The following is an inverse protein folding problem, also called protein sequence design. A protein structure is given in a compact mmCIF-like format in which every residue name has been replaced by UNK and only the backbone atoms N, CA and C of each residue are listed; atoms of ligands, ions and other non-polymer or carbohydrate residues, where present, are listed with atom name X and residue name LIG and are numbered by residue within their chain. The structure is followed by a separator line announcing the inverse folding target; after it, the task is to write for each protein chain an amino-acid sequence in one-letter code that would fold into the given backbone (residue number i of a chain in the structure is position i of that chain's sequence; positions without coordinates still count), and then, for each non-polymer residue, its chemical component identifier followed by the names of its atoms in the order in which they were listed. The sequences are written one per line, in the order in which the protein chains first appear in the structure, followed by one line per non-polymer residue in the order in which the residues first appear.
data_IF_832122161492
#
_entry.id   IF_832122161492
#
_cell.length_a   1.000
_cell.length_b   1.000
_cell.length_c   1.000
_cell.angle_alpha   90.00
_cell.angle_beta   90.00
_cell.angle_gamma   90.00
#
_symmetry.space_group_name_H-M   'P 1'
#
loop_
_entity.id
_entity.type
_entity.pdbx_description
1 polymer ?
#
# COMPACT_ATOMS: atom_id res chain seq x y z
N UNK A 1 -16.05 16.60 -1.94
CA UNK A 1 -15.30 16.78 -1.48
C UNK A 1 -15.86 16.65 -1.03
N UNK A 2 -16.10 16.62 -1.02
CA UNK A 2 -15.34 16.73 -0.15
C UNK A 2 -15.17 16.14 0.38
N UNK A 3 -14.97 15.85 0.26
CA UNK A 3 -14.48 16.19 0.53
C UNK A 3 -13.67 15.28 0.84
N UNK A 4 -13.74 15.48 -0.29
CA UNK A 4 -12.80 14.68 -0.24
C UNK A 4 -11.84 14.93 0.46
N UNK A 5 -11.45 14.31 1.09
CA UNK A 5 -10.30 14.78 1.77
C UNK A 5 -9.51 13.51 1.85
N UNK A 6 -9.71 12.86 0.48
CA UNK A 6 -8.85 11.83 -0.07
C UNK A 6 -7.12 11.95 -0.53
N UNK A 7 -6.76 10.95 -0.18
CA UNK A 7 -5.37 11.58 -0.80
C UNK A 7 -5.17 11.15 -2.29
N UNK A 8 -4.13 11.33 -3.34
CA UNK A 8 -4.28 11.22 -4.60
C UNK A 8 -3.79 10.07 -4.76
N UNK A 9 -3.76 9.21 -6.04
CA UNK A 9 -3.04 8.04 -6.20
C UNK A 9 -2.18 7.71 -5.59
N UNK A 10 -1.37 8.72 -6.51
CA UNK A 10 0.15 8.86 -5.98
C UNK A 10 0.48 8.62 -4.62
N UNK A 11 -0.50 9.35 -3.82
CA UNK A 11 0.17 9.51 -2.39
C UNK A 11 -0.06 8.43 -1.67
N UNK A 12 -1.81 7.56 -2.21
CA UNK A 12 -1.92 6.28 -1.65
C UNK A 12 -1.08 5.14 -2.06
N UNK A 13 -0.38 4.99 -3.15
CA UNK A 13 0.02 4.24 -3.65
C UNK A 13 1.77 3.90 -2.79
N UNK A 14 2.10 5.19 -2.24
CA UNK A 14 3.12 5.52 -1.55
C UNK A 14 3.28 5.24 -0.58
N UNK A 15 1.71 5.42 0.51
CA UNK A 15 1.72 4.79 1.37
C UNK A 15 2.05 3.63 1.25
N UNK A 16 1.23 2.48 0.39
CA UNK A 16 1.17 1.63 0.74
C UNK A 16 2.45 1.19 0.50
N UNK A 17 3.36 1.61 -0.34
CA UNK A 17 5.22 1.17 -0.42
C UNK A 17 5.73 1.49 0.52
N UNK A 18 5.33 2.40 1.64
CA UNK A 18 6.29 2.94 3.07
C UNK A 18 5.41 2.07 4.35
N UNK A 19 4.46 1.75 3.78
CA UNK A 19 4.28 0.36 4.87
C UNK A 19 4.57 -0.80 4.74
N UNK A 20 4.39 -1.41 3.64
CA UNK A 20 5.66 -2.35 3.42
C UNK A 20 7.02 -2.66 3.54
N UNK A 21 7.53 -1.27 3.57
CA UNK A 21 8.68 -1.17 3.70
C UNK A 21 9.06 -1.19 5.12
N UNK A 22 8.00 -0.72 6.03
CA UNK A 22 8.15 -0.63 7.52
C UNK A 22 7.62 -1.82 8.41
N UNK A 23 6.82 -2.80 7.80
CA UNK A 23 6.73 -4.26 8.06
C UNK A 23 7.84 -4.94 8.10
N UNK A 24 8.80 -4.75 6.73
CA UNK A 24 9.85 -5.41 6.75
C UNK A 24 11.22 -4.90 7.80
N UNK A 25 11.20 -3.76 7.95
CA UNK A 25 12.36 -3.34 8.65
C UNK A 25 11.58 -3.29 10.33
N UNK A 26 10.94 -3.65 10.28
CA UNK A 26 10.44 -4.19 11.67
C UNK A 26 10.33 -5.95 12.19
N UNK A 27 10.69 -6.70 11.00
CA UNK A 27 10.64 -7.83 11.15
C UNK A 27 8.98 -8.37 11.37
N UNK A 28 8.00 -7.86 10.77
CA UNK A 28 6.71 -7.93 11.01
C UNK A 28 6.08 -9.45 9.97
N UNK A 29 6.79 -9.29 8.97
CA UNK A 29 6.96 -10.25 7.50
C UNK A 29 8.21 -10.62 7.01
N UNK A 30 8.50 -11.81 6.44
CA UNK A 30 9.58 -11.73 5.03
C UNK A 30 9.35 -10.90 4.20
N UNK A 31 10.35 -10.35 3.47
CA UNK A 31 10.21 -9.44 2.17
C UNK A 31 9.42 -10.30 1.21
N UNK A 32 9.45 -11.39 0.86
CA UNK A 32 8.76 -12.14 0.10
C UNK A 32 7.25 -12.21 0.14
N UNK A 33 6.76 -12.53 1.51
CA UNK A 33 5.46 -12.07 1.74
C UNK A 33 4.69 -10.86 2.14
N UNK A 34 5.31 -9.93 2.11
CA UNK A 34 5.35 -8.41 2.22
C UNK A 34 4.74 -8.32 0.70
N UNK A 35 5.92 -8.78 0.07
CA UNK A 35 5.95 -7.94 -1.44
C UNK A 35 4.60 -8.58 -1.88
N UNK A 36 4.07 -9.73 -2.10
CA UNK A 36 2.81 -10.01 -2.09
C UNK A 36 1.75 -9.86 -1.44
N UNK A 37 1.39 -9.31 -0.01
CA UNK A 37 0.97 -8.64 0.03
C UNK A 37 0.49 -7.29 -0.58
N UNK A 38 1.98 -6.49 -0.68
CA UNK A 38 1.76 -5.28 -1.55
C UNK A 38 1.42 -5.18 -3.21
N UNK A 39 1.41 -5.98 -3.53
CA UNK A 39 0.96 -6.40 -4.72
C UNK A 39 -0.43 -6.70 -5.25
N UNK A 40 -1.18 -7.42 -4.29
CA UNK A 40 -2.35 -7.82 -3.56
C UNK A 40 -3.54 -6.31 -3.33
N UNK A 41 -2.88 -5.72 -2.84
CA UNK A 41 -3.20 -4.21 -1.73
C UNK A 41 -3.18 -3.42 -3.63
N UNK A 42 -2.45 -3.20 -4.54
CA UNK A 42 -2.37 -2.42 -5.36
C UNK A 42 -3.10 -2.84 -6.31
N UNK A 43 -3.23 -4.69 -6.75
CA UNK A 43 -3.79 -4.77 -7.51
C UNK A 43 -5.44 -4.35 -7.09
N UNK A 44 -5.78 -4.67 -6.14
CA UNK A 44 -6.94 -4.05 -5.85
C UNK A 44 -7.41 -3.01 -5.35
N UNK A 45 -6.28 -1.86 -5.00
CA UNK A 45 -7.07 -0.83 -5.32
C UNK A 45 -7.37 -0.29 -6.53
N UNK A 46 -6.25 -0.82 -7.59
CA UNK A 46 -6.81 -0.03 -9.20
C UNK A 46 -7.92 -0.60 -9.42
N UNK A 47 -8.68 -2.10 -9.12
CA UNK A 47 -9.50 -2.63 -9.60
C UNK A 47 -11.11 -2.13 -9.02
N UNK A 48 -10.46 -1.39 -8.24
CA UNK A 48 -11.92 -0.62 -7.30
C UNK A 48 -11.82 0.18 -8.04
N UNK A 49 -10.83 0.70 -9.06
CA UNK A 49 -11.60 1.96 -9.49
C UNK A 49 -12.55 2.24 -10.91
#
# INVERSE_FOLDING_TARGET
GTNDLGLTTEEEITAILQDAATQVAYGQGTPEDVAKSTISLLDNYLSSK
#
